data_IF_175679204992
#
_entry.id   IF_175679204992
#
_cell.length_a   1.000
_cell.length_b   1.000
_cell.length_c   1.000
_cell.angle_alpha   90.00
_cell.angle_beta   90.00
_cell.angle_gamma   90.00
#
_symmetry.space_group_name_H-M   'P 1'
#
loop_
_entity.id
_entity.type
_entity.pdbx_description
1 polymer ?
#
# COMPACT_ATOMS: atom_id res chain seq x y z
N UNK A 1 5.87 -11.72 -6.41
CA UNK A 1 6.68 -10.71 -6.58
C UNK A 1 7.65 -10.55 -8.50
N UNK A 2 7.14 -11.01 -9.10
CA UNK A 2 7.15 -10.80 -10.84
C UNK A 2 6.51 -10.07 -11.10
N UNK A 3 5.29 -9.93 -10.80
CA UNK A 3 4.09 -8.54 -11.33
C UNK A 3 4.64 -7.56 -10.53
N UNK A 4 5.09 -7.21 -9.50
CA UNK A 4 5.38 -6.31 -8.69
C UNK A 4 6.70 -5.59 -9.39
N UNK A 5 7.63 -6.39 -9.86
CA UNK A 5 9.03 -5.67 -10.72
C UNK A 5 9.00 -6.17 -12.15
N UNK A 6 8.89 -5.35 -12.80
CA UNK A 6 8.51 -5.43 -14.26
C UNK A 6 9.70 -6.13 -14.58
N UNK A 7 10.14 -7.33 -15.36
CA UNK A 7 11.62 -7.30 -16.38
C UNK A 7 12.08 -7.99 -15.12
N UNK A 8 11.65 -8.58 -13.74
CA UNK A 8 12.22 -9.05 -12.83
C UNK A 8 12.85 -10.39 -13.57
N UNK A 9 12.08 -11.02 -14.46
CA UNK A 9 12.54 -12.47 -14.75
C UNK A 9 13.33 -12.27 -15.93
N UNK A 10 13.05 -11.70 -16.97
CA UNK A 10 13.99 -11.42 -18.34
C UNK A 10 15.20 -10.95 -17.53
N UNK A 11 15.43 -9.83 -17.31
CA UNK A 11 16.77 -9.14 -15.98
C UNK A 11 17.02 -9.88 -15.06
N UNK A 12 16.42 -11.05 -14.80
CA UNK A 12 16.54 -11.67 -13.34
C UNK A 12 17.92 -11.37 -12.46
N UNK A 13 18.92 -11.59 -13.07
CA UNK A 13 20.71 -11.81 -13.06
C UNK A 13 20.96 -10.29 -12.30
N UNK A 14 20.22 -9.15 -12.81
CA UNK A 14 20.46 -7.49 -12.26
C UNK A 14 19.89 -7.44 -10.93
N UNK A 15 18.88 -8.25 -10.70
CA UNK A 15 17.94 -8.52 -9.42
C UNK A 15 18.26 -9.42 -8.41
N UNK A 16 19.06 -10.56 -9.07
CA UNK A 16 19.60 -11.38 -8.01
C UNK A 16 20.33 -11.94 -6.76
N UNK A 17 21.48 -10.38 -7.22
CA UNK A 17 22.19 -10.07 -5.74
C UNK A 17 21.34 -9.54 -4.21
N UNK A 18 20.62 -8.80 -4.62
CA UNK A 18 19.36 -7.95 -4.05
C UNK A 18 18.14 -8.64 -3.32
N UNK A 19 17.64 -9.67 -4.41
CA UNK A 19 16.10 -10.08 -4.53
C UNK A 19 15.90 -11.47 -4.37
N UNK A 20 17.10 -12.29 -5.04
CA UNK A 20 17.47 -13.32 -4.91
C UNK A 20 16.18 -13.99 -5.73
N UNK A 21 15.29 -13.72 -6.99
CA UNK A 21 14.44 -13.60 -7.90
C UNK A 21 14.60 -15.17 -8.33
N UNK A 22 15.82 -15.92 -8.73
CA UNK A 22 15.68 -17.42 -9.17
C UNK A 22 15.23 -17.89 -8.23
N UNK A 23 15.61 -17.79 -6.80
CA UNK A 23 15.13 -18.66 -6.04
C UNK A 23 13.90 -18.50 -5.94
N UNK A 24 13.35 -17.43 -5.96
CA UNK A 24 11.55 -17.14 -5.56
C UNK A 24 10.99 -17.98 -6.55
N UNK A 25 11.18 -17.70 -7.62
CA UNK A 25 10.62 -17.86 -8.48
C UNK A 25 10.56 -19.41 -9.01
N UNK A 26 11.81 -20.01 -8.82
CA UNK A 26 11.58 -21.27 -8.59
C UNK A 26 10.63 -22.05 -7.20
N UNK A 27 10.25 -21.36 -6.62
CA UNK A 27 9.94 -22.13 -5.46
C UNK A 27 8.35 -21.69 -5.70
N UNK A 28 8.02 -20.09 -6.38
CA UNK A 28 6.93 -20.29 -6.67
C UNK A 28 6.33 -21.47 -7.72
N UNK A 29 6.96 -21.66 -8.96
CA UNK A 29 6.52 -22.61 -9.56
C UNK A 29 6.54 -24.11 -9.18
N UNK A 30 7.57 -24.12 -7.88
CA UNK A 30 7.09 -25.76 -7.23
C UNK A 30 6.09 -25.81 -6.26
N UNK A 31 5.63 -24.46 -5.41
CA UNK A 31 4.47 -24.75 -5.13
C UNK A 31 2.94 -24.28 -5.31
N UNK A 32 2.78 -23.68 -6.67
CA UNK A 32 1.77 -23.79 -7.45
C UNK A 32 1.72 -24.79 -8.32
N UNK A 33 2.75 -25.55 -8.28
CA UNK A 33 2.18 -27.07 -9.30
C UNK A 33 2.16 -28.34 -7.87
N UNK A 34 3.05 -28.13 -6.91
CA UNK A 34 2.50 -29.09 -5.78
C UNK A 34 1.56 -28.92 -5.09
N UNK A 35 0.45 -27.46 -5.25
CA UNK A 35 -0.67 -27.67 -4.53
C UNK A 35 -1.82 -28.11 -4.78
N UNK A 36 -2.70 -29.15 -3.95
CA UNK A 36 -3.73 -29.79 -4.36
C UNK A 36 -4.85 -28.47 -4.79
N UNK A 37 -5.16 -27.54 -3.79
CA UNK A 37 -5.71 -26.57 -4.13
C UNK A 37 -4.92 -25.44 -3.85
N UNK A 38 -5.30 -23.78 -4.43
CA UNK A 38 -4.68 -22.33 -4.46
C UNK A 38 -6.10 -21.62 -4.12
N UNK A 39 -5.69 -21.14 -2.91
CA UNK A 39 -7.13 -19.50 -2.52
C UNK A 39 -6.46 -18.44 -3.17
N UNK A 40 -7.19 -17.90 -3.54
CA UNK A 40 -7.02 -16.27 -4.45
C UNK A 40 -7.76 -15.50 -3.54
N UNK A 41 -7.61 -14.33 -3.47
CA UNK A 41 -8.41 -13.39 -3.01
C UNK A 41 -8.84 -12.40 -3.73
N UNK A 42 -9.02 -12.30 -4.83
CA UNK A 42 -9.85 -12.23 -6.35
C UNK A 42 -9.53 -12.75 -7.42
N UNK A 43 -10.39 -12.58 -8.68
CA UNK A 43 -10.26 -13.35 -10.06
C UNK A 43 -9.56 -12.42 -10.97
N UNK A 44 -8.81 -11.39 -10.63
CA UNK A 44 -7.70 -10.42 -10.97
C UNK A 44 -6.36 -11.14 -10.96
N UNK A 45 -6.50 -11.61 -9.58
CA UNK A 45 -5.47 -12.41 -9.11
C UNK A 45 -4.49 -13.35 -9.82
N UNK A 46 -5.73 -14.08 -10.62
CA UNK A 46 -5.89 -15.44 -11.33
C UNK A 46 -5.70 -14.93 -13.16
N UNK A 47 -6.10 -14.26 -13.68
CA UNK A 47 -6.65 -14.05 -14.98
C UNK A 47 -6.95 -12.44 -15.01
N UNK A 48 -6.36 -11.42 -14.22
CA UNK A 48 -6.53 -10.51 -14.70
C UNK A 48 -7.61 -9.80 -14.99
N UNK A 49 -7.96 -8.87 -16.05
CA UNK A 49 -9.08 -7.96 -16.58
C UNK A 49 -9.19 -8.67 -18.25
N UNK A 50 -10.02 -8.29 -18.65
CA UNK A 50 -9.82 -8.19 -20.32
C UNK A 50 -8.76 -7.63 -21.22
N UNK A 51 -7.81 -6.43 -20.25
CA UNK A 51 -7.00 -5.98 -20.71
C UNK A 51 -5.90 -5.70 -20.24
N UNK A 52 -5.59 -6.81 -19.49
CA UNK A 52 -4.50 -6.69 -18.31
C UNK A 52 -4.25 -8.52 -17.81
N UNK A 53 -3.13 -8.82 -18.06
CA UNK A 53 -2.42 -9.99 -17.60
C UNK A 53 -2.90 -10.11 -15.93
N UNK A 54 -3.71 -11.43 -15.58
CA UNK A 54 -3.74 -12.14 -14.00
C UNK A 54 -2.11 -12.02 -13.28
N UNK A 55 -2.06 -12.02 -12.48
CA UNK A 55 -0.63 -12.43 -11.20
C UNK A 55 -0.26 -13.84 -11.05
N UNK A 56 -0.96 -14.87 -11.51
CA UNK A 56 -0.84 -15.94 -11.78
C UNK A 56 -0.44 -16.43 -13.56
N UNK A 57 -1.77 -15.65 -14.00
CA UNK A 57 -1.30 -15.86 -15.30
C UNK A 57 -0.34 -15.25 -16.02
N UNK A 58 0.57 -14.95 -15.45
CA UNK A 58 1.85 -14.05 -15.71
C UNK A 58 3.10 -15.20 -15.73
N UNK A 59 2.81 -16.13 -15.04
CA UNK A 59 3.60 -16.82 -14.55
C UNK A 59 3.06 -18.60 -15.67
N UNK A 60 2.82 -18.35 -16.12
CA UNK A 60 1.95 -19.29 -17.32
C UNK A 60 3.21 -19.69 -18.20
N UNK A 61 4.11 -18.60 -18.57
CA UNK A 61 5.07 -18.49 -19.75
C UNK A 61 5.72 -17.68 -19.28
N UNK A 62 7.41 -17.82 -19.19
CA UNK A 62 8.21 -17.18 -19.12
C UNK A 62 9.75 -18.03 -19.17
N UNK A 63 10.55 -16.72 -19.09
CA UNK A 63 12.09 -17.33 -19.08
C UNK A 63 12.67 -16.61 -18.21
N UNK A 64 13.77 -16.84 -17.69
CA UNK A 64 15.08 -16.67 -16.67
C UNK A 64 16.28 -16.82 -17.84
N UNK A 65 16.66 -16.05 -18.84
CA UNK A 65 17.75 -16.40 -19.47
C UNK A 65 18.86 -16.59 -18.80
N UNK A 66 19.39 -18.03 -18.92
CA UNK A 66 20.74 -18.83 -19.06
C UNK A 66 20.58 -18.98 -17.35
N UNK A 67 19.42 -19.82 -17.12
CA UNK A 67 18.71 -20.82 -15.68
C UNK A 67 17.87 -21.68 -16.41
N UNK A 68 16.88 -21.05 -16.76
CA UNK A 68 15.84 -22.41 -17.51
C UNK A 68 14.34 -21.50 -17.86
N UNK A 69 13.89 -21.56 -19.14
CA UNK A 69 12.42 -21.18 -19.69
C UNK A 69 11.65 -21.95 -18.86
N UNK A 70 10.13 -21.84 -19.12
CA UNK A 70 9.14 -22.00 -18.47
C UNK A 70 7.88 -21.78 -19.53
N UNK A 71 7.74 -22.74 -19.80
CA UNK A 71 7.05 -23.09 -21.84
C UNK A 71 5.24 -22.93 -21.45
N UNK A 72 5.28 -23.79 -19.76
CA UNK A 72 3.96 -24.07 -19.50
C UNK A 72 4.11 -24.00 -18.00
N UNK A 73 3.87 -23.30 -17.16
CA UNK A 73 4.08 -22.69 -15.77
C UNK A 73 2.74 -23.27 -14.85
N UNK A 74 1.94 -22.86 -15.24
CA UNK A 74 0.55 -22.49 -14.68
C UNK A 74 -1.08 -22.95 -16.13
N UNK A 75 -1.54 -22.65 -15.40
CA UNK A 75 -3.02 -22.87 -16.43
C UNK A 75 -3.83 -22.16 -15.24
N UNK A 76 -4.10 -21.13 -15.80
CA UNK A 76 -5.59 -20.21 -14.95
C UNK A 76 -6.76 -21.23 -14.90
N UNK A 77 -7.20 -21.52 -15.97
CA UNK A 77 -8.42 -22.77 -16.29
C UNK A 77 -7.80 -24.31 -15.22
N UNK A 78 -6.83 -24.02 -14.39
CA UNK A 78 -6.79 -25.17 -13.77
C UNK A 78 -7.83 -25.21 -12.51
N UNK A 79 -8.64 -26.56 -12.41
CA UNK A 79 -9.65 -26.83 -10.88
C UNK A 79 -9.11 -26.40 -9.64
N UNK A 80 -7.91 -26.48 -9.46
CA UNK A 80 -7.81 -26.09 -7.86
C UNK A 80 -7.34 -24.37 -7.93
N UNK A 81 -7.61 -23.67 -8.57
CA UNK A 81 -8.60 -22.36 -8.11
C UNK A 81 -9.48 -21.62 -7.60
N UNK A 82 -9.68 -21.40 -6.63
CA UNK A 82 -10.87 -21.08 -5.88
C UNK A 82 -10.55 -19.90 -5.12
N UNK A 83 -11.44 -18.87 -4.91
CA UNK A 83 -11.36 -17.60 -4.95
C UNK A 83 -12.33 -17.31 -3.75
N UNK A 84 -11.84 -17.01 -2.73
CA UNK A 84 -12.25 -17.00 -1.36
C UNK A 84 -11.65 -15.47 -0.80
N UNK A 85 -12.52 -14.27 -1.08
CA UNK A 85 -12.42 -13.16 -1.17
C UNK A 85 -12.20 -12.95 0.85
N UNK A 86 -10.97 -12.15 1.49
CA UNK A 86 -11.09 -12.25 2.82
C UNK A 86 -11.78 -10.50 3.13
N UNK A 87 -11.50 -10.56 4.39
CA UNK A 87 -12.41 -9.48 4.83
C UNK A 87 -11.71 -8.24 6.07
N UNK A 88 -12.09 -7.19 6.50
CA UNK A 88 -11.49 -6.45 7.68
C UNK A 88 -11.92 -7.28 8.59
N UNK A 89 -11.59 -7.16 10.28
CA UNK A 89 -12.34 -7.61 11.43
C UNK A 89 -13.45 -6.59 11.75
N UNK A 90 -14.54 -6.63 11.27
CA UNK A 90 -15.94 -5.68 11.84
C UNK A 90 -15.96 -4.94 13.26
N UNK A 91 -15.28 -5.75 14.43
CA UNK A 91 -14.68 -5.35 15.73
C UNK A 91 -13.88 -4.22 15.62
N UNK A 92 -12.46 -4.02 15.03
CA UNK A 92 -11.75 -2.69 14.84
C UNK A 92 -12.13 -2.25 13.54
N UNK A 93 -12.94 -2.45 12.71
CA UNK A 93 -13.31 -1.74 11.46
C UNK A 93 -14.63 -1.90 11.09
N UNK A 94 -15.41 -0.53 10.53
CA UNK A 94 -16.74 -0.25 11.12
C UNK A 94 -17.11 1.23 10.42
N UNK A 95 -18.17 1.41 10.44
CA UNK A 95 -18.62 2.69 9.38
C UNK A 95 -17.94 3.84 10.59
N UNK A 96 -17.57 4.89 10.68
CA UNK A 96 -17.15 6.32 11.11
C UNK A 96 -18.82 6.99 11.77
N UNK A 97 -19.92 6.67 11.14
CA UNK A 97 -21.15 7.21 11.52
C UNK A 97 -21.95 6.40 13.06
N UNK A 98 -20.74 5.38 13.11
CA UNK A 98 -21.30 4.64 13.62
C UNK A 98 -21.00 5.09 15.50
N UNK A 99 -21.39 6.05 15.74
CA UNK A 99 -20.96 6.86 17.20
C UNK A 99 -21.23 6.33 18.06
N UNK A 100 -21.82 5.28 18.90
CA UNK A 100 -22.12 4.49 19.63
C UNK A 100 -21.05 3.59 19.99
N UNK A 101 -19.82 3.19 19.01
CA UNK A 101 -18.74 2.00 18.78
C UNK A 101 -17.44 3.07 18.86
N UNK A 102 -17.45 4.33 18.72
CA UNK A 102 -16.54 5.31 18.52
C UNK A 102 -15.29 5.24 19.60
N UNK A 103 -14.33 5.06 19.54
CA UNK A 103 -12.92 4.77 21.00
C UNK A 103 -12.22 6.10 20.87
N UNK A 104 -13.83 6.82 21.65
CA UNK A 104 -13.58 8.76 21.70
C UNK A 104 -11.91 8.91 22.83
N UNK A 105 -11.70 7.72 23.62
CA UNK A 105 -10.49 7.59 24.57
C UNK A 105 -9.42 7.87 23.64
N UNK A 106 -9.25 7.48 22.80
CA UNK A 106 -8.01 7.33 21.88
C UNK A 106 -8.13 9.18 21.50
N UNK A 107 -9.11 9.75 20.96
CA UNK A 107 -8.57 11.23 20.15
C UNK A 107 -7.66 11.88 20.70
N UNK A 108 -7.68 12.05 21.82
CA UNK A 108 -6.39 12.65 22.33
C UNK A 108 -4.94 12.46 21.51
N UNK A 109 -5.03 11.44 21.09
CA UNK A 109 -3.74 10.42 21.04
C UNK A 109 -3.64 10.38 19.92
N UNK A 110 -4.98 10.82 18.90
CA UNK A 110 -5.05 10.83 17.37
C UNK A 110 -4.17 12.38 17.13
N UNK A 111 -4.86 13.22 17.88
CA UNK A 111 -5.16 14.39 17.17
C UNK A 111 -3.26 14.99 18.07
N UNK A 112 -2.96 14.44 18.83
CA UNK A 112 -0.98 14.46 18.84
C UNK A 112 -0.65 14.01 17.90
N UNK A 113 -0.65 12.91 17.52
CA UNK A 113 0.05 12.06 16.64
C UNK A 113 -0.38 13.03 14.95
N UNK A 114 -1.44 13.63 15.13
CA UNK A 114 -1.66 14.59 13.39
C UNK A 114 -1.30 15.58 13.08
N UNK A 115 -1.20 16.53 15.33
CA UNK A 115 -1.36 18.14 14.81
C UNK A 115 -0.53 18.61 15.90
N UNK A 116 0.18 17.78 16.50
CA UNK A 116 1.63 18.00 17.47
C UNK A 116 2.37 18.59 16.34
N UNK A 117 2.41 19.99 16.98
CA UNK A 117 4.28 21.23 15.57
C UNK A 117 5.23 20.03 16.56
N UNK A 118 5.59 19.25 17.89
CA UNK A 118 6.54 18.44 18.10
C UNK A 118 6.94 17.78 16.55
N UNK A 119 8.40 17.72 16.76
CA UNK A 119 8.77 17.08 15.45
C UNK A 119 10.09 16.18 16.31
N UNK A 120 9.58 14.32 15.62
CA UNK A 120 10.36 13.45 16.39
C UNK A 120 10.31 12.28 15.79
N UNK A 121 10.69 11.43 16.40
CA UNK A 121 11.20 9.96 15.86
C UNK A 121 9.58 9.50 15.69
N UNK A 122 7.96 9.73 16.06
CA UNK A 122 7.03 9.54 15.90
C UNK A 122 6.32 9.67 14.38
N UNK A 123 6.91 11.25 14.07
CA UNK A 123 6.23 11.98 13.47
C UNK A 123 7.11 13.03 13.02
N UNK A 124 6.77 13.54 11.41
CA UNK A 124 7.59 14.99 11.03
C UNK A 124 6.87 15.94 10.41
N UNK A 125 6.84 16.71 9.74
CA UNK A 125 6.16 17.98 9.43
C UNK A 125 5.06 17.89 10.11
N UNK A 126 4.05 19.15 9.74
CA UNK A 126 3.18 20.00 10.07
C UNK A 126 1.88 20.30 9.54
N UNK A 127 0.73 20.38 9.94
CA UNK A 127 -0.80 20.76 9.53
C UNK A 127 -1.23 22.25 10.00
N UNK A 128 -0.74 23.14 9.39
CA UNK A 128 -1.37 24.39 9.94
C UNK A 128 -3.15 24.37 10.07
N UNK A 129 -3.50 23.87 8.94
CA UNK A 129 -5.00 24.38 9.06
C UNK A 129 -6.06 23.17 9.05
N UNK A 130 -6.33 22.87 10.07
CA UNK A 130 -6.76 21.69 10.58
C UNK A 130 -8.40 21.67 10.42
N UNK A 131 -8.64 22.99 9.75
CA UNK A 131 -10.18 22.81 9.38
C UNK A 131 -10.11 21.91 8.10
N UNK A 132 -8.87 21.56 6.87
CA UNK A 132 -8.77 20.82 5.89
C UNK A 132 -9.34 19.11 6.13
N UNK A 133 -9.89 18.91 4.94
CA UNK A 133 -9.98 17.70 4.96
C UNK A 133 -8.99 16.73 4.86
N UNK A 134 -8.38 15.80 5.19
CA UNK A 134 -7.22 14.62 5.55
C UNK A 134 -7.20 13.95 4.32
N UNK A 135 -6.61 14.19 3.23
CA UNK A 135 -6.34 12.75 2.39
C UNK A 135 -5.24 11.99 3.04
N UNK A 136 -5.42 10.51 3.21
CA UNK A 136 -4.41 9.60 4.34
C UNK A 136 -4.15 8.49 3.55
N UNK A 137 -2.73 8.34 3.64
CA UNK A 137 -2.49 6.74 2.86
C UNK A 137 -1.77 6.30 4.17
N UNK A 138 -1.39 4.90 4.17
CA UNK A 138 -0.97 4.06 5.26
C UNK A 138 -0.32 3.04 4.21
N UNK A 139 0.99 2.26 4.19
CA UNK A 139 1.11 1.47 3.95
C UNK A 139 2.98 1.23 4.84
N UNK A 140 3.55 -0.04 4.54
CA UNK A 140 4.93 0.06 4.10
C UNK A 140 5.61 1.06 3.55
N UNK A 141 6.92 1.29 3.63
CA UNK A 141 7.58 1.82 2.78
C UNK A 141 8.64 1.16 2.38
N UNK A 142 7.89 0.93 0.86
CA UNK A 142 8.61 0.19 0.03
C UNK A 142 8.81 0.91 -1.17
N UNK A 143 9.52 0.55 -2.19
CA UNK A 143 9.23 1.16 -3.76
C UNK A 143 7.86 0.81 -4.68
N UNK A 144 7.56 -0.03 -4.54
CA UNK A 144 6.41 -0.60 -5.06
C UNK A 144 5.27 0.20 -4.04
N UNK A 145 5.29 0.12 -2.89
CA UNK A 145 4.11 0.56 -2.43
C UNK A 145 3.70 2.21 -2.77
N UNK A 146 5.07 2.56 -3.23
CA UNK A 146 4.98 4.24 -3.70
C UNK A 146 4.37 5.37 -3.23
N UNK A 147 4.90 5.56 -1.81
CA UNK A 147 4.25 6.47 -0.88
C UNK A 147 4.76 8.31 -1.31
N UNK A 148 6.18 7.92 -1.92
CA UNK A 148 7.10 8.89 -2.16
C UNK A 148 6.41 9.82 -3.41
N UNK A 149 5.91 8.83 -4.38
CA UNK A 149 4.95 8.87 -5.53
C UNK A 149 3.88 10.38 -5.17
N UNK A 150 3.63 9.57 -4.55
CA UNK A 150 1.99 10.05 -3.83
C UNK A 150 2.37 11.97 -3.20
N UNK A 151 3.41 11.96 -2.72
CA UNK A 151 4.40 13.06 -1.83
C UNK A 151 4.30 14.46 -2.85
N UNK A 152 5.19 13.32 -4.10
CA UNK A 152 5.43 13.92 -5.31
C UNK A 152 4.50 14.43 -5.70
N UNK A 153 3.67 14.02 -5.80
CA UNK A 153 2.44 14.55 -6.86
C UNK A 153 1.26 15.19 -5.97
N UNK A 154 1.39 15.12 -4.44
CA UNK A 154 0.74 16.31 -4.02
C UNK A 154 1.94 17.98 -3.71
N UNK A 155 3.36 17.36 -3.65
CA UNK A 155 3.76 18.16 -4.13
C UNK A 155 3.67 19.57 -4.67
N UNK A 156 3.67 18.89 -6.19
CA UNK A 156 3.67 19.37 -7.45
C UNK A 156 2.08 20.30 -7.50
N UNK A 157 0.75 19.85 -7.12
CA UNK A 157 -0.07 20.21 -7.31
C UNK A 157 -0.45 21.01 -6.21
N UNK A 158 -0.39 22.45 -6.50
CA UNK A 158 -0.80 23.70 -5.43
C UNK A 158 -2.48 23.62 -5.38
N UNK A 159 -3.33 23.64 -6.51
CA UNK A 159 -5.00 23.04 -6.05
C UNK A 159 -4.92 22.55 -5.01
N UNK A 160 -4.51 21.07 -5.17
CA UNK A 160 -4.84 19.94 -4.17
C UNK A 160 -4.49 20.62 -2.81
N UNK A 161 -2.93 21.23 -2.28
CA UNK A 161 -2.71 21.39 -1.40
C UNK A 161 -3.56 22.62 -0.90
N UNK A 162 -4.11 23.23 -1.31
CA UNK A 162 -5.00 24.55 -0.77
C UNK A 162 -6.09 23.83 -0.95
N UNK A 163 -6.62 22.41 -1.38
CA UNK A 163 -8.14 22.15 -0.82
C UNK A 163 -7.68 21.17 1.14
N UNK A 164 -6.53 20.23 0.66
CA UNK A 164 -7.00 18.84 1.28
C UNK A 164 -5.18 19.42 2.38
N UNK A 165 -5.16 18.61 3.67
CA UNK A 165 -3.96 17.99 4.00
C UNK A 165 -3.73 16.73 3.47
N UNK A 166 -2.13 16.54 3.70
CA UNK A 166 -1.78 15.30 3.03
C UNK A 166 -0.88 14.23 4.45
N UNK A 167 -1.62 13.04 5.15
CA UNK A 167 -1.10 12.22 6.17
C UNK A 167 -0.74 11.16 5.30
N UNK A 168 0.31 10.82 5.55
CA UNK A 168 1.02 9.94 5.65
C UNK A 168 1.44 8.78 6.89
N UNK A 169 1.17 7.46 6.68
CA UNK A 169 1.51 6.66 7.90
C UNK A 169 2.88 5.35 7.12
N UNK A 170 4.15 5.47 7.05
CA UNK A 170 4.84 4.64 6.36
C UNK A 170 6.05 4.59 7.10
N UNK A 171 6.30 3.63 7.06
CA UNK A 171 7.95 3.05 7.46
C UNK A 171 8.63 4.19 8.91
N UNK A 172 9.86 4.06 8.53
CA UNK A 172 10.40 4.63 9.73
C UNK A 172 10.96 6.28 9.20
N UNK A 173 11.48 6.87 10.33
CA UNK A 173 11.80 8.77 9.96
C UNK A 173 13.14 8.77 9.49
N UNK A 174 13.90 7.78 10.67
CA UNK A 174 15.50 7.98 10.35
C UNK A 174 15.80 6.67 9.75
N UNK A 175 16.81 6.76 9.07
CA UNK A 175 17.35 5.61 7.88
C UNK A 175 18.26 4.64 8.81
N UNK A 176 18.56 5.37 10.02
CA UNK A 176 19.17 4.28 11.40
C UNK A 176 18.45 2.99 11.66
N UNK A 177 17.54 3.48 11.58
CA UNK A 177 16.08 2.64 11.91
C UNK A 177 15.68 1.75 11.24
N UNK A 178 16.39 1.56 9.74
CA UNK A 178 15.76 0.80 8.94
C UNK A 178 17.13 0.09 8.28
N UNK A 179 16.94 -1.81 8.42
CA UNK A 179 18.09 -2.18 7.87
C UNK A 179 17.36 -2.82 6.59
N UNK A 180 16.51 -2.27 5.70
CA UNK A 180 15.87 -3.10 4.26
C UNK A 180 15.97 -1.61 3.23
N UNK A 181 16.90 -2.25 1.94
CA UNK A 181 17.38 -1.04 1.12
C UNK A 181 16.63 0.14 0.79
N UNK A 182 15.61 -0.48 0.27
CA UNK A 182 14.34 -0.10 -0.14
C UNK A 182 13.62 1.42 0.77
N UNK A 183 13.42 0.68 2.03
CA UNK A 183 12.92 1.35 2.62
C UNK A 183 14.16 2.54 3.13
N UNK A 184 15.40 2.41 2.97
CA UNK A 184 16.14 3.91 3.45
C UNK A 184 16.28 4.25 2.12
N UNK A 185 16.19 4.17 1.02
CA UNK A 185 16.16 4.79 -0.09
C UNK A 185 15.02 5.87 0.12
N UNK A 186 14.05 4.83 0.22
CA UNK A 186 12.35 5.82 0.19
C UNK A 186 12.33 6.80 1.01
N UNK A 187 12.65 6.75 2.53
CA UNK A 187 13.13 7.40 3.77
C UNK A 187 14.14 8.83 2.91
N UNK A 188 15.03 8.53 2.33
CA UNK A 188 15.92 9.58 2.28
C UNK A 188 15.04 10.18 0.72
N UNK A 189 14.14 9.66 -0.40
CA UNK A 189 13.16 10.52 -0.67
C UNK A 189 12.38 11.28 -0.20
N UNK A 190 12.13 10.80 1.06
CA UNK A 190 10.60 11.04 1.73
C UNK A 190 11.00 12.86 1.87
N UNK A 191 12.51 12.99 2.48
CA UNK A 191 12.85 13.90 3.07
C UNK A 191 13.31 14.88 2.01
N UNK A 192 13.84 14.17 1.05
CA UNK A 192 14.05 15.20 -0.14
C UNK A 192 12.89 16.05 -0.95
N UNK A 193 11.73 14.83 -0.95
CA UNK A 193 10.31 15.56 -1.26
C UNK A 193 10.19 17.26 -0.32
N UNK A 194 9.74 16.43 0.91
CA UNK A 194 9.63 17.54 1.71
C UNK A 194 10.18 18.93 1.94
N UNK A 195 11.40 18.99 1.72
CA UNK A 195 12.01 20.24 1.24
C UNK A 195 12.49 20.89 -0.17
N UNK A 196 12.03 19.63 -1.20
CA UNK A 196 11.96 20.34 -2.40
C UNK A 196 11.07 20.72 -2.86
N UNK A 197 9.62 20.66 -1.93
CA UNK A 197 8.25 21.37 -2.65
C UNK A 197 8.25 22.23 -1.03
N UNK A 198 8.82 22.25 0.20
CA UNK A 198 8.28 22.83 1.10
C UNK A 198 7.20 22.67 1.57
N UNK A 199 6.83 21.35 2.45
CA UNK A 199 5.42 20.94 2.47
C UNK A 199 4.94 20.96 3.85
N UNK A 200 5.76 21.80 4.77
CA UNK A 200 5.74 22.05 6.34
C UNK A 200 4.15 22.88 5.77
N UNK A 201 3.62 23.07 7.53
CA UNK A 201 2.23 23.33 7.08
C UNK A 201 1.25 22.76 6.62
N UNK A 202 1.68 21.97 5.69
CA UNK A 202 0.57 20.83 4.63
C UNK A 202 0.43 19.02 4.25
N UNK A 203 1.61 18.91 5.51
CA UNK A 203 2.01 17.44 5.29
C UNK A 203 2.44 16.97 6.45
N UNK A 204 2.09 15.64 6.57
CA UNK A 204 2.43 15.17 8.15
C UNK A 204 2.59 13.59 7.38
N UNK A 205 3.92 13.25 7.90
CA UNK A 205 4.30 12.02 8.01
C UNK A 205 4.62 11.06 9.34
N UNK A 206 3.98 9.97 9.56
CA UNK A 206 4.01 9.90 10.38
C UNK A 206 4.68 7.90 10.60
N UNK A 207 5.08 7.13 11.15
CA UNK A 207 5.64 5.89 11.65
C UNK A 207 4.84 4.85 11.83
N UNK A 208 5.28 3.96 11.21
CA UNK A 208 4.21 2.75 11.22
C UNK A 208 3.63 2.22 11.97
N UNK A 209 2.17 2.44 12.49
CA UNK A 209 1.11 2.37 13.61
C UNK A 209 0.82 0.67 13.41
N UNK A 210 1.34 0.28 14.70
CA UNK A 210 1.24 -1.21 14.91
C UNK A 210 -0.20 -1.57 15.61
N UNK A 211 -0.97 -0.74 16.27
CA UNK A 211 -2.20 -1.03 17.49
C UNK A 211 -3.16 -0.89 15.97
N UNK A 212 -3.79 -1.76 16.02
CA UNK A 212 -4.75 -2.41 14.72
C UNK A 212 -6.23 -1.34 15.36
N UNK A 213 -6.24 -1.44 16.39
CA UNK A 213 -7.44 -0.55 17.76
C UNK A 213 -7.41 1.06 16.94
N UNK A 214 -6.45 1.62 17.30
CA UNK A 214 -6.34 2.62 16.73
C UNK A 214 -6.18 3.00 15.53
N UNK A 215 -5.63 2.24 15.16
CA UNK A 215 -5.60 2.01 13.45
C UNK A 215 -7.11 2.40 12.90
N UNK A 216 -7.87 1.61 13.40
CA UNK A 216 -9.64 1.43 13.30
C UNK A 216 -10.10 2.84 13.22
N UNK A 217 -9.85 3.65 14.40
CA UNK A 217 -10.16 5.00 14.95
C UNK A 217 -9.86 5.54 14.26
N UNK A 218 -8.62 5.88 13.87
CA UNK A 218 -7.55 6.25 12.98
C UNK A 218 -8.50 6.64 11.44
N UNK A 219 -8.90 5.91 10.84
CA UNK A 219 -9.09 5.61 9.43
C UNK A 219 -10.97 6.47 9.79
N UNK A 220 -11.75 6.50 10.78
CA UNK A 220 -12.75 6.78 10.99
C UNK A 220 -12.63 8.23 11.30
N UNK A 221 -11.31 8.53 11.94
CA UNK A 221 -10.62 10.28 12.54
C UNK A 221 -10.87 11.12 11.06
N UNK A 222 -10.10 10.27 10.21
CA UNK A 222 -10.02 10.81 9.20
C UNK A 222 -11.64 11.14 8.20
N UNK A 223 -12.37 10.27 8.18
CA UNK A 223 -13.81 10.52 7.65
C UNK A 223 -14.14 11.47 8.63
N UNK A 224 -14.30 11.76 9.51
CA UNK A 224 -15.07 12.85 10.25
C UNK A 224 -14.31 14.24 9.47
N UNK A 225 -13.45 14.42 9.06
CA UNK A 225 -11.75 15.44 8.19
C UNK A 225 -13.13 15.37 7.34
N UNK A 226 -13.91 14.79 6.60
CA UNK A 226 -14.51 14.69 5.08
C UNK A 226 -13.09 14.43 4.25
N UNK A 227 -12.03 13.67 4.89
CA UNK A 227 -10.96 13.61 3.72
C UNK A 227 -11.11 12.28 3.08
N UNK A 228 -10.10 11.60 2.50
CA UNK A 228 -10.05 10.06 1.80
C UNK A 228 -9.08 9.55 2.07
N UNK A 229 -9.10 8.12 1.18
CA UNK A 229 -7.86 7.16 1.74
C UNK A 229 -7.31 7.51 -0.16
N UNK A 230 -5.64 6.93 0.15
CA UNK A 230 -5.80 7.22 -1.17
C UNK A 230 -4.50 6.22 -1.07
N UNK A 231 -4.22 4.89 -1.78
CA UNK A 231 -3.08 3.85 -1.79
C UNK A 231 -2.47 3.72 -3.36
N UNK A 232 -1.51 4.46 -3.50
CA UNK A 232 -0.78 5.12 -4.90
C UNK A 232 0.56 3.36 -5.51
N UNK A 233 0.12 2.57 -4.79
CA UNK A 233 1.00 1.63 -5.15
C UNK A 233 1.00 1.25 -6.92
N UNK A 234 2.39 1.14 -7.32
CA UNK A 234 2.61 0.50 -8.78
C UNK A 234 1.71 -0.73 -8.75
N UNK A 235 1.50 -1.43 -8.16
CA UNK A 235 1.07 -2.64 -8.00
C UNK A 235 0.72 -3.09 -6.75
N UNK A 236 -0.35 -3.35 -6.36
CA UNK A 236 -1.18 -3.86 -5.10
C UNK A 236 -1.52 -5.36 -5.36
N UNK A 237 -1.47 -6.26 -5.11
CA UNK A 237 -1.36 -7.40 -4.83
C UNK A 237 -2.98 -7.96 -4.83
N UNK A 238 -3.55 -7.28 -3.45
CA UNK A 238 -4.99 -7.45 -3.02
C UNK A 238 -5.13 -5.72 -2.44
N UNK A 239 -4.74 -5.47 -0.89
CA UNK A 239 -4.61 -4.50 -0.91
C UNK A 239 -5.86 -4.27 0.70
N UNK A 240 -5.33 -4.89 1.48
CA UNK A 240 -6.08 -4.62 2.54
C UNK A 240 -6.94 -3.51 2.96
N UNK A 241 -5.69 -2.66 3.20
CA UNK A 241 -5.97 -0.88 3.54
C UNK A 241 -7.17 -0.69 2.74
N UNK A 242 -7.32 -0.76 1.39
CA UNK A 242 -8.40 -0.70 0.52
C UNK A 242 -9.76 -0.57 1.20
N UNK A 243 -9.67 -2.54 1.91
CA UNK A 243 -10.75 -3.16 2.31
C UNK A 243 -11.41 -2.37 3.87
N UNK A 244 -10.07 -2.35 4.64
CA UNK A 244 -10.64 -1.40 5.96
C UNK A 244 -10.85 0.04 5.99
N UNK A 245 -10.33 0.72 4.92
CA UNK A 245 -10.80 2.19 4.65
C UNK A 245 -12.21 2.60 3.92
N UNK A 246 -12.86 1.22 3.16
CA UNK A 246 -13.87 1.30 2.71
C UNK A 246 -15.07 0.93 4.03
N UNK A 247 -14.40 -0.04 4.72
CA UNK A 247 -14.97 -0.76 6.04
C UNK A 247 -15.78 0.65 6.60
N UNK A 248 -14.71 1.42 7.00
CA UNK A 248 -14.59 2.58 7.76
C UNK A 248 -15.19 3.62 7.52
N UNK A 249 -16.22 3.87 6.00
CA UNK A 249 -17.02 4.50 5.16
C UNK A 249 -16.05 5.96 4.63
N UNK A 250 -14.70 5.16 4.95
CA UNK A 250 -14.02 6.74 3.81
C UNK A 250 -13.65 6.40 2.48
N UNK A 251 -13.93 7.41 1.49
CA UNK A 251 -14.27 7.58 0.29
C UNK A 251 -12.17 7.35 -0.23
N UNK A 252 -12.35 6.17 -0.98
CA UNK A 252 -11.02 5.78 -1.39
C UNK A 252 -10.66 5.41 -2.50
N UNK A 253 -9.34 6.26 -2.91
CA UNK A 253 -8.91 6.54 -4.51
C UNK A 253 -7.48 5.33 -4.57
N UNK A 254 -7.95 3.99 -5.24
CA UNK A 254 -6.99 3.08 -5.11
C UNK A 254 -6.32 2.96 -6.72
N UNK A 255 -4.96 2.26 -6.52
CA UNK A 255 -4.02 1.89 -7.95
C UNK A 255 -4.91 1.24 -8.71
N UNK A 256 -5.16 1.15 -10.11
CA UNK A 256 -5.72 0.26 -10.91
C UNK A 256 -4.99 -0.94 -11.49
N UNK A 257 -3.83 -1.17 -11.04
CA UNK A 257 -2.95 -2.36 -11.17
C UNK A 257 -3.05 -2.84 -10.30
N UNK A 258 -3.58 -4.28 -10.38
CA UNK A 258 -3.74 -5.53 -9.33
C UNK A 258 -5.04 -5.57 -8.83
N UNK A 259 -5.15 -5.83 -7.43
CA UNK A 259 -5.84 -6.25 -7.12
C UNK A 259 -6.89 -5.20 -6.36
N UNK A 260 -6.75 -4.13 -5.88
CA UNK A 260 -7.52 -3.06 -5.70
C UNK A 260 -8.70 -2.48 -7.51
N UNK A 261 -7.97 -2.91 -8.39
CA UNK A 261 -9.29 -3.06 -9.64
C UNK A 261 -10.34 -3.68 -9.47
N UNK A 262 -10.45 -5.16 -9.20
CA UNK A 262 -11.75 -5.40 -8.58
C UNK A 262 -12.03 -5.39 -7.45
N UNK A 263 -11.32 -4.80 -6.07
CA UNK A 263 -12.49 -4.25 -4.93
C UNK A 263 -13.45 -3.02 -5.39
N UNK A 264 -13.33 -1.86 -6.51
CA UNK A 264 -13.91 -0.75 -6.31
C UNK A 264 -14.70 -0.67 -7.60
N UNK A 265 -15.77 -0.79 -7.21
CA UNK A 265 -16.79 -1.03 -8.54
C UNK A 265 -17.41 0.42 -8.72
#
# INVERSE_FOLDING_TARGET
EKTKYPGSDIYWKKFDEKYHFSCQFTADLIAMNNADFIITSTYQEIAGTKNTVGQYESHTAFTLPGLYRVVHGIDVFDPKFNIVSPGAGMDIYFPYSAKQKRLTALHASIEKLLYDPEQNDEHVGTLSDRSKPIIFSMARLDHVKNMTGLVECYGKNTRLRELVNLVVVAGYIDVKNSKDREEIAEIEKMHDLMKKYNLDGQFRWIVAQTNRARNGELYRYIADTRGAFVQPAFYEAFGLTVVEAMTCGLPTFATGHGGPAEIIV
#
